data_IF_565971810569
#
_entry.id   IF_565971810569
#
_cell.length_a   1.000
_cell.length_b   1.000
_cell.length_c   1.000
_cell.angle_alpha   90.00
_cell.angle_beta   90.00
_cell.angle_gamma   90.00
#
_symmetry.space_group_name_H-M   'P 1'
#
loop_
_entity.id
_entity.type
_entity.pdbx_description
1 polymer ?
#
# COMPACT_ATOMS: atom_id res chain seq x y z
N UNK A 1 15.82 9.93 18.84
CA UNK A 1 14.74 10.69 18.81
C UNK A 1 14.93 10.19 16.62
N UNK A 2 13.92 9.86 16.40
CA UNK A 2 13.75 9.30 14.94
C UNK A 2 13.50 10.48 14.52
N UNK A 3 13.81 11.48 13.28
CA UNK A 3 13.61 12.58 12.84
C UNK A 3 14.37 12.27 10.90
N UNK A 4 13.71 12.92 10.41
CA UNK A 4 13.79 12.76 8.74
C UNK A 4 13.60 14.22 8.53
N UNK A 5 15.03 14.73 7.75
CA UNK A 5 15.91 16.13 7.53
C UNK A 5 15.95 16.14 6.01
N UNK A 6 15.37 14.98 5.44
CA UNK A 6 15.26 14.91 3.96
C UNK A 6 13.98 13.82 3.70
N UNK A 7 13.06 14.34 2.13
CA UNK A 7 12.23 13.74 1.71
C UNK A 7 12.38 13.00 0.45
N UNK A 8 12.20 12.00 -0.18
CA UNK A 8 12.46 11.69 -1.43
C UNK A 8 11.51 11.25 -2.10
N UNK A 9 11.23 10.43 -2.74
CA UNK A 9 9.79 10.23 -3.05
C UNK A 9 8.72 9.27 -2.13
N UNK A 10 7.71 10.18 -2.25
CA UNK A 10 6.07 9.87 -1.54
C UNK A 10 5.03 9.16 -2.41
N UNK A 11 4.30 8.72 -1.62
CA UNK A 11 3.10 8.29 -2.10
C UNK A 11 2.42 8.66 -1.43
N UNK A 12 1.16 9.80 -1.86
CA UNK A 12 0.32 9.85 -0.93
C UNK A 12 -1.13 8.84 -0.93
N UNK A 13 -1.36 8.12 -0.14
CA UNK A 13 -2.60 7.34 0.29
C UNK A 13 -3.78 8.19 0.62
N UNK A 14 -4.62 8.24 -0.79
CA UNK A 14 -5.30 9.19 -0.33
C UNK A 14 -6.83 8.51 0.40
N UNK A 15 -7.53 7.63 0.38
CA UNK A 15 -8.04 6.74 0.84
C UNK A 15 -7.32 5.34 1.01
N UNK A 16 -8.25 4.14 1.56
CA UNK A 16 -8.36 2.89 1.69
C UNK A 16 -9.14 2.30 1.31
N UNK A 17 -10.74 2.92 0.91
CA UNK A 17 -11.96 2.12 0.25
C UNK A 17 -11.22 1.95 -1.07
N UNK A 18 -11.58 0.26 -1.17
CA UNK A 18 -11.39 -0.33 -2.99
C UNK A 18 -12.13 -1.04 -3.20
N UNK A 19 -12.49 -1.19 -4.26
CA UNK A 19 -13.57 -2.36 -4.93
C UNK A 19 -13.20 -3.67 -4.57
N UNK A 20 -11.67 -3.87 -4.78
CA UNK A 20 -10.79 -4.94 -4.52
C UNK A 20 -10.23 -5.50 -3.27
N UNK A 21 -10.24 -6.71 -3.08
CA UNK A 21 -9.36 -7.25 -1.71
C UNK A 21 -8.09 -8.23 -2.44
N UNK A 22 -7.48 -7.42 -3.50
CA UNK A 22 -6.22 -8.22 -3.93
C UNK A 22 -5.28 -9.19 -2.87
N UNK A 23 -4.91 -9.83 -3.10
CA UNK A 23 -4.52 -10.81 -2.39
C UNK A 23 -2.97 -10.45 -2.60
N UNK A 24 -2.13 -9.82 -3.08
CA UNK A 24 -1.02 -9.06 -2.98
C UNK A 24 -0.80 -7.64 -1.92
N UNK A 25 -2.17 -7.36 -1.67
CA UNK A 25 -2.18 -5.57 -1.69
C UNK A 25 -1.61 -5.51 0.13
N UNK A 26 -0.28 -4.66 -0.02
CA UNK A 26 0.07 -4.56 1.27
C UNK A 26 -0.74 -3.47 2.27
N UNK A 27 -1.07 -2.47 1.25
CA UNK A 27 -2.15 -1.66 2.49
C UNK A 27 -3.38 -1.74 3.22
N UNK A 28 -3.38 -3.36 3.05
CA UNK A 28 -5.29 -3.84 3.20
C UNK A 28 -6.34 -3.40 2.77
N UNK A 29 -6.14 -2.60 1.74
CA UNK A 29 -7.27 -1.88 1.47
C UNK A 29 -8.34 -2.93 0.45
N UNK A 30 -9.48 -2.43 1.02
CA UNK A 30 -10.58 -3.30 0.96
C UNK A 30 -12.11 -2.65 0.41
N UNK A 31 -13.09 -2.86 0.25
CA UNK A 31 -14.91 -3.03 -0.16
C UNK A 31 -15.49 -2.15 1.25
N UNK A 32 -14.50 -3.05 2.09
CA UNK A 32 -14.89 -3.10 3.87
C UNK A 32 -14.21 -1.76 4.47
N UNK A 33 -13.36 -0.93 3.89
CA UNK A 33 -12.44 0.14 4.71
C UNK A 33 -14.04 0.70 4.45
N UNK A 34 -13.64 2.44 5.66
CA UNK A 34 -14.83 3.39 5.78
C UNK A 34 -14.40 3.66 4.44
N UNK A 35 -15.66 4.97 3.52
CA UNK A 35 -15.14 5.81 2.60
C UNK A 35 -14.56 7.25 2.55
N UNK A 36 -13.73 7.51 3.83
CA UNK A 36 -13.24 8.34 3.70
C UNK A 36 -12.08 8.89 3.16
N UNK A 37 -11.54 9.88 2.64
CA UNK A 37 -10.46 10.71 2.14
C UNK A 37 -10.19 11.51 2.40
N UNK A 38 -8.39 12.16 1.71
CA UNK A 38 -7.93 12.45 2.73
C UNK A 38 -8.50 14.05 2.29
N UNK A 39 -8.63 14.97 3.89
CA UNK A 39 -9.05 16.29 3.33
C UNK A 39 -7.97 17.14 3.25
N UNK A 40 -8.71 18.47 2.36
CA UNK A 40 -7.95 19.32 1.81
C UNK A 40 -6.88 20.19 2.44
N UNK A 41 -7.42 20.39 3.70
CA UNK A 41 -6.55 21.12 4.45
C UNK A 41 -5.33 19.93 5.31
N UNK A 42 -5.93 18.83 5.36
CA UNK A 42 -4.87 18.31 5.73
C UNK A 42 -3.70 17.71 4.55
N UNK A 43 -4.50 17.74 3.12
CA UNK A 43 -3.28 17.81 2.12
C UNK A 43 -2.45 18.67 2.13
N UNK A 44 -3.05 20.17 2.24
CA UNK A 44 -2.19 21.12 1.85
C UNK A 44 -1.01 21.76 2.79
N UNK A 45 -0.99 21.27 4.41
CA UNK A 45 -0.20 20.93 5.24
C UNK A 45 0.50 19.39 5.18
N UNK A 46 0.35 18.34 4.66
CA UNK A 46 1.42 17.47 4.25
C UNK A 46 2.19 17.87 3.09
N UNK A 47 1.58 18.72 2.28
CA UNK A 47 2.35 19.01 0.95
C UNK A 47 3.15 20.07 0.77
N UNK A 48 2.94 21.13 1.52
CA UNK A 48 4.11 22.23 2.29
C UNK A 48 4.76 21.54 3.10
N UNK A 49 4.73 20.80 3.73
CA UNK A 49 6.07 19.95 4.88
C UNK A 49 6.56 18.86 3.75
N UNK A 50 6.07 18.74 3.23
CA UNK A 50 7.02 17.66 2.09
C UNK A 50 7.56 18.62 1.10
N UNK A 51 7.50 19.96 0.64
CA UNK A 51 8.18 20.98 -0.10
C UNK A 51 9.15 21.71 0.81
N UNK A 52 8.86 21.91 1.98
CA UNK A 52 9.98 22.49 2.95
C UNK A 52 11.10 21.12 3.41
N UNK A 53 10.79 19.96 3.18
CA UNK A 53 11.70 18.82 3.28
C UNK A 53 12.52 18.62 2.19
N UNK A 54 12.17 19.08 0.44
CA UNK A 54 13.14 18.99 -0.50
C UNK A 54 12.27 17.67 -1.68
N UNK A 55 10.78 17.23 -0.62
CA UNK A 55 10.02 15.98 -2.17
C UNK A 55 9.27 17.36 -2.72
N UNK A 56 9.98 17.61 -4.26
CA UNK A 56 8.76 18.17 -4.94
C UNK A 56 8.17 17.43 -6.03
N UNK A 57 7.99 15.63 -5.55
CA UNK A 57 6.83 15.44 -6.72
C UNK A 57 6.80 14.02 -5.78
N UNK A 58 5.35 13.59 -6.40
CA UNK A 58 4.47 12.72 -5.13
C UNK A 58 3.81 11.76 -6.52
N UNK A 59 3.79 10.16 -6.19
CA UNK A 59 2.29 9.65 -6.47
C UNK A 59 1.46 9.52 -5.66
N UNK A 60 0.17 9.09 -6.36
CA UNK A 60 -1.20 9.34 -5.85
C UNK A 60 -1.26 7.98 -5.74
N UNK A 61 -1.67 7.19 -4.55
CA UNK A 61 -2.86 6.18 -4.64
C UNK A 61 -3.37 5.72 -3.25
N UNK A 62 -3.69 4.55 -2.67
CA UNK A 62 -4.38 4.47 -1.67
C UNK A 62 -5.93 3.97 -2.47
N UNK A 63 -6.18 2.67 -1.88
CA UNK A 63 -7.88 2.31 -1.91
C UNK A 63 -7.45 2.35 -3.59
N UNK A 64 -8.75 2.40 -4.40
CA UNK A 64 -9.17 3.03 -5.47
C UNK A 64 -9.08 4.27 -5.61
N UNK A 65 -8.15 6.03 -5.76
CA UNK A 65 -8.27 6.98 -5.92
C UNK A 65 -9.81 7.43 -6.57
N UNK A 66 -9.87 6.86 -7.96
CA UNK A 66 -10.84 7.14 -9.21
C UNK A 66 -12.11 6.63 -8.59
N UNK A 67 -12.05 5.92 -7.81
CA UNK A 67 -13.91 5.31 -7.33
C UNK A 67 -14.65 6.89 -6.77
N UNK A 68 -13.79 8.07 -6.14
CA UNK A 68 -14.36 9.48 -5.89
C UNK A 68 -13.63 10.46 -6.63
N UNK A 69 -13.74 10.31 -7.71
CA UNK A 69 -12.97 11.56 -8.47
C UNK A 69 -13.41 12.91 -7.77
N UNK A 70 -14.54 13.33 -7.47
CA UNK A 70 -14.58 14.01 -6.77
C UNK A 70 -14.37 14.54 -5.71
N UNK A 71 -13.50 13.67 -4.75
CA UNK A 71 -12.95 13.57 -3.73
C UNK A 71 -11.20 13.91 -4.04
N UNK A 72 -10.97 13.69 -5.03
CA UNK A 72 -9.65 13.62 -5.37
C UNK A 72 -9.08 15.06 -5.52
N UNK A 73 -9.70 15.58 -6.42
CA UNK A 73 -9.72 17.27 -7.01
C UNK A 73 -8.99 18.02 -6.01
N UNK A 74 -9.67 18.31 -4.51
CA UNK A 74 -9.22 19.27 -3.82
C UNK A 74 -7.71 18.82 -2.77
N UNK A 75 -7.58 17.31 -3.38
CA UNK A 75 -6.18 17.34 -3.14
C UNK A 75 -5.42 17.35 -3.91
N UNK A 76 -5.55 17.31 -5.39
CA UNK A 76 -4.98 17.39 -6.47
C UNK A 76 -4.57 18.97 -6.84
N UNK A 77 -5.71 19.68 -6.23
CA UNK A 77 -5.67 21.16 -6.30
C UNK A 77 -4.16 21.56 -4.77
N UNK A 78 -4.47 21.07 -3.87
CA UNK A 78 -3.94 21.55 -2.59
C UNK A 78 -1.92 21.14 -2.98
N UNK A 79 -2.09 20.38 -4.00
CA UNK A 79 -0.24 19.85 -4.26
C UNK A 79 -0.08 21.08 -5.50
N UNK A 80 -1.02 21.41 -6.29
CA UNK A 80 -0.07 22.43 -7.29
C UNK A 80 -0.56 23.45 -6.79
N UNK A 81 -1.30 24.22 -5.16
CA UNK A 81 -0.95 25.63 -4.56
C UNK A 81 0.41 25.14 -4.13
N UNK A 82 1.18 24.15 -3.86
CA UNK A 82 2.92 23.70 -2.85
C UNK A 82 3.41 23.61 -3.46
N UNK A 83 3.14 23.54 -5.44
CA UNK A 83 4.24 23.60 -6.41
C UNK A 83 4.95 22.31 -5.95
N UNK A 84 3.88 21.17 -5.70
CA UNK A 84 4.10 19.64 -5.63
C UNK A 84 3.73 19.14 -7.08
N UNK A 85 4.46 18.28 -7.72
CA UNK A 85 4.20 17.42 -8.99
C UNK A 85 3.72 16.18 -8.98
N UNK A 86 2.28 16.39 -9.86
CA UNK A 86 2.06 14.53 -9.63
C UNK A 86 2.76 13.63 -10.53
N UNK A 87 3.37 13.17 -10.20
CA UNK A 87 4.17 11.91 -10.92
C UNK A 87 3.29 11.35 -11.87
N UNK A 88 2.14 9.99 -11.12
CA UNK A 88 1.33 9.38 -11.26
C UNK A 88 0.08 9.18 -10.49
N UNK A 89 -1.14 8.95 -11.31
CA UNK A 89 -1.93 8.25 -10.38
C UNK A 89 -2.31 6.70 -10.31
N UNK A 90 -2.21 6.04 -9.39
CA UNK A 90 -2.41 4.66 -9.59
C UNK A 90 -3.67 4.20 -9.87
N UNK A 91 -4.17 3.09 -10.06
CA UNK A 91 -5.72 2.60 -10.58
C UNK A 91 -5.84 1.25 -11.32
N UNK A 92 -6.50 0.53 -10.52
CA UNK A 92 -7.06 -0.56 -11.21
C UNK A 92 -7.92 -1.08 -11.99
N UNK A 93 -8.38 0.21 -12.30
CA UNK A 93 -9.51 0.41 -13.53
C UNK A 93 -10.72 0.59 -13.09
N UNK A 94 -10.78 -0.32 -12.12
CA UNK A 94 -12.42 -0.44 -11.58
C UNK A 94 -13.58 0.40 -11.92
N UNK A 95 -13.14 1.89 -11.67
CA UNK A 95 -13.98 2.92 -11.97
C UNK A 95 -14.61 3.23 -13.85
N UNK A 96 -13.33 2.77 -14.35
CA UNK A 96 -14.19 2.55 -16.00
C UNK A 96 -15.55 2.26 -15.54
N UNK A 97 -16.18 3.21 -16.77
CA UNK A 97 -17.62 2.74 -16.98
C UNK A 97 -18.04 2.50 -18.90
N UNK A 98 -17.86 3.50 -19.42
CA UNK A 98 -17.65 3.57 -20.88
C UNK A 98 -16.45 4.99 -21.01
N UNK A 99 -16.57 5.20 -22.61
CA UNK A 99 -15.81 5.98 -22.93
C UNK A 99 -15.44 7.87 -22.60
N UNK A 100 -17.57 7.83 -22.46
CA UNK A 100 -17.67 9.84 -22.27
C UNK A 100 -17.54 9.27 -20.63
N UNK A 101 -17.42 8.54 -19.69
CA UNK A 101 -17.33 8.74 -18.44
C UNK A 101 -15.67 9.30 -17.91
N UNK A 102 -14.98 8.30 -19.21
CA UNK A 102 -13.00 8.43 -18.79
C UNK A 102 -13.03 9.75 -19.47
N UNK A 103 -13.61 10.12 -20.83
CA UNK A 103 -13.27 11.46 -20.69
C UNK A 103 -13.11 12.21 -19.84
N UNK A 104 -14.55 12.61 -19.61
CA UNK A 104 -15.14 13.36 -18.03
C UNK A 104 -13.89 13.43 -17.09
N UNK A 105 -13.20 12.36 -16.77
CA UNK A 105 -12.43 12.29 -15.56
C UNK A 105 -11.04 12.43 -15.66
N UNK A 106 -11.04 12.26 -17.14
CA UNK A 106 -9.26 12.37 -17.71
C UNK A 106 -9.16 13.98 -17.98
N UNK A 107 -10.39 14.70 -18.79
CA UNK A 107 -10.38 15.95 -19.01
C UNK A 107 -9.68 16.57 -17.27
N UNK A 108 -10.68 16.07 -16.23
CA UNK A 108 -10.47 16.97 -15.07
C UNK A 108 -9.09 16.74 -14.36
N UNK A 109 -8.29 15.32 -14.67
CA UNK A 109 -7.56 15.02 -14.03
C UNK A 109 -6.02 16.21 -14.57
N UNK A 110 -6.34 16.49 -16.22
CA UNK A 110 -5.49 16.91 -16.77
C UNK A 110 -5.51 18.53 -16.03
N UNK A 111 -6.93 18.81 -16.19
CA UNK A 111 -6.78 20.68 -15.92
C UNK A 111 -6.69 20.69 -14.14
N UNK A 112 -6.44 19.52 -13.27
CA UNK A 112 -5.43 19.43 -11.80
C UNK A 112 -4.08 18.82 -12.49
N UNK A 113 -3.45 19.12 -13.80
CA UNK A 113 -1.96 19.24 -13.78
C UNK A 113 -1.45 17.40 -13.84
N UNK A 114 -2.49 16.81 -13.51
CA UNK A 114 -2.01 15.08 -13.77
C UNK A 114 -2.45 14.87 -15.27
N UNK A 115 -0.87 13.91 -15.38
CA UNK A 115 -0.71 13.42 -17.07
C UNK A 115 -0.40 12.12 -17.37
N UNK A 116 -0.19 11.55 -16.47
CA UNK A 116 0.45 10.20 -16.19
C UNK A 116 -0.80 9.03 -15.14
N UNK A 117 -1.73 7.77 -15.67
CA UNK A 117 -2.28 7.03 -15.43
C UNK A 117 -1.37 5.41 -14.85
N UNK A 118 -0.75 5.67 -13.80
CA UNK A 118 -0.47 3.84 -13.32
C UNK A 118 -1.63 2.68 -13.13
N UNK A 119 -1.65 1.94 -14.57
CA UNK A 119 -2.44 1.03 -14.00
C UNK A 119 -1.94 -0.45 -13.91
N UNK A 120 -2.29 -0.33 -12.93
CA UNK A 120 -2.41 -2.42 -12.62
C UNK A 120 -3.27 -3.08 -13.82
N UNK A 121 -2.12 -3.98 -14.03
CA UNK A 121 -2.13 -5.17 -15.12
C UNK A 121 -1.31 -6.18 -14.63
N UNK A 122 -2.72 -7.09 -13.86
CA UNK A 122 -2.02 -8.37 -13.24
C UNK A 122 -3.32 -9.55 -12.98
N UNK A 123 -2.76 -10.65 -12.69
CA UNK A 123 -3.70 -11.59 -12.50
C UNK A 123 -4.52 -11.34 -10.77
N UNK A 124 -4.28 -10.47 -9.85
CA UNK A 124 -4.26 -10.29 -8.34
C UNK A 124 -5.74 -9.16 -8.85
N UNK A 125 -5.19 -8.15 -9.81
CA UNK A 125 -6.17 -7.17 -9.79
C UNK A 125 -7.44 -8.00 -10.63
N UNK A 126 -7.16 -9.11 -11.56
CA UNK A 126 -8.53 -9.51 -12.68
C UNK A 126 -9.20 -10.49 -11.68
N UNK A 127 -8.99 -11.09 -10.43
CA UNK A 127 -10.09 -11.45 -9.56
C UNK A 127 -11.24 -10.54 -9.30
N UNK A 128 -10.90 -9.60 -9.51
CA UNK A 128 -11.73 -8.54 -9.24
C UNK A 128 -12.63 -7.44 -10.07
N UNK A 129 -11.24 -7.27 -11.36
CA UNK A 129 -11.69 -6.24 -12.34
C UNK A 129 -11.68 -6.67 -13.50
N UNK A 130 -12.84 -7.00 -14.66
CA UNK A 130 -12.11 -7.75 -15.76
C UNK A 130 -11.31 -6.68 -16.61
N UNK A 131 -10.59 -8.03 -17.26
CA UNK A 131 -9.90 -7.63 -18.01
C UNK A 131 -9.66 -5.97 -19.20
N UNK A 132 -10.82 -6.58 -19.57
CA UNK A 132 -11.70 -5.67 -20.60
C UNK A 132 -11.87 -3.86 -20.26
N UNK A 133 -11.95 -3.45 -18.58
CA UNK A 133 -12.03 -2.40 -18.41
C UNK A 133 -10.43 -1.66 -18.10
N UNK A 134 -9.70 -2.58 -18.23
CA UNK A 134 -7.59 -2.33 -17.99
C UNK A 134 -7.48 -2.03 -19.73
N UNK A 135 -8.32 -3.19 -20.66
CA UNK A 135 -7.88 -2.18 -22.20
C UNK A 135 -8.76 -1.27 -22.58
N UNK A 136 -9.93 -1.27 -22.23
CA UNK A 136 -10.48 0.51 -22.59
C UNK A 136 -10.00 1.66 -22.03
N UNK A 137 -9.52 1.60 -20.80
CA UNK A 137 -9.01 2.61 -20.06
C UNK A 137 -8.05 3.03 -20.45
N UNK A 138 -7.34 1.85 -20.95
CA UNK A 138 -5.23 2.40 -21.94
C UNK A 138 -5.93 2.98 -23.57
N UNK A 139 -6.98 2.31 -23.77
CA UNK A 139 -7.20 3.07 -25.01
C UNK A 139 -8.00 4.88 -25.17
N UNK A 140 -8.68 4.39 -23.95
CA UNK A 140 -8.91 5.86 -23.21
C UNK A 140 -8.22 6.55 -23.34
N UNK A 141 -7.59 6.40 -22.32
CA UNK A 141 -6.15 7.36 -21.88
C UNK A 141 -5.05 7.75 -23.43
N UNK A 142 -5.19 6.69 -24.56
CA UNK A 142 -4.59 7.28 -25.90
C UNK A 142 -5.49 8.11 -25.97
N UNK A 143 -6.71 8.34 -26.35
CA UNK A 143 -7.62 8.70 -27.02
C UNK A 143 -7.76 10.30 -26.63
N UNK A 144 -7.52 10.25 -25.42
CA UNK A 144 -7.93 11.84 -24.48
C UNK A 144 -6.53 12.29 -23.76
N UNK A 145 -5.29 11.78 -24.89
CA UNK A 145 -3.36 12.04 -24.34
C UNK A 145 -3.68 12.17 -22.98
N UNK A 146 -3.97 11.17 -22.32
CA UNK A 146 -3.38 10.94 -20.94
C UNK A 146 -2.35 9.80 -21.09
N UNK A 147 -0.70 9.94 -20.36
CA UNK A 147 0.06 8.78 -20.47
C UNK A 147 -0.34 7.67 -19.47
N UNK A 148 0.16 6.89 -20.01
CA UNK A 148 0.00 5.35 -19.36
C UNK A 148 1.11 4.64 -18.80
N UNK A 149 1.47 4.79 -17.36
CA UNK A 149 2.55 3.57 -17.16
C UNK A 149 1.91 2.35 -16.99
N UNK A 150 2.23 1.10 -17.69
CA UNK A 150 1.38 0.07 -17.79
C UNK A 150 2.26 -0.65 -16.27
N UNK A 151 1.19 -1.07 -15.29
CA UNK A 151 2.23 -1.32 -14.36
C UNK A 151 2.16 -2.93 -14.44
N UNK A 152 3.58 -3.81 -14.48
CA UNK A 152 3.02 -5.31 -14.60
C UNK A 152 2.66 -5.79 -15.74
N UNK A 153 3.45 -4.96 -17.31
CA UNK A 153 2.82 -5.20 -18.13
C UNK A 153 2.67 -6.95 -19.00
N UNK A 154 3.95 -7.23 -18.30
CA UNK A 154 4.31 -8.68 -18.28
C UNK A 154 3.54 -10.07 -18.22
N UNK A 155 2.13 -9.62 -17.75
CA UNK A 155 1.30 -10.54 -17.60
C UNK A 155 0.01 -10.18 -18.57
N UNK A 156 0.38 -9.22 -19.63
CA UNK A 156 -1.29 -8.69 -20.68
C UNK A 156 -1.79 -10.09 -21.09
N UNK A 157 -0.46 -11.25 -21.67
CA UNK A 157 -0.75 -12.61 -22.43
C UNK A 157 -1.05 -13.51 -21.14
N UNK A 158 -0.90 -13.51 -19.94
CA UNK A 158 -1.71 -14.09 -19.01
C UNK A 158 -2.96 -13.80 -18.85
N UNK A 159 -3.57 -12.31 -18.69
CA UNK A 159 -4.67 -11.90 -18.69
C UNK A 159 -5.07 -12.18 -20.13
N UNK A 160 -4.91 -12.66 -21.38
CA UNK A 160 -5.47 -13.04 -22.51
C UNK A 160 -5.75 -14.24 -22.96
N UNK A 161 -5.16 -14.95 -22.41
CA UNK A 161 -4.86 -16.63 -22.48
C UNK A 161 -5.93 -16.86 -21.53
N UNK A 162 -6.27 -16.46 -20.20
CA UNK A 162 -7.57 -17.35 -18.97
C UNK A 162 -8.88 -17.13 -19.66
N UNK A 163 -9.05 -16.64 -20.30
CA UNK A 163 -10.72 -16.19 -21.07
C UNK A 163 -11.56 -15.12 -21.47
N UNK A 164 -12.81 -15.24 -21.15
CA UNK A 164 -13.54 -13.86 -21.43
C UNK A 164 -12.89 -12.73 -20.99
N UNK A 165 -12.48 -11.74 -21.48
CA UNK A 165 -11.99 -10.02 -20.61
C UNK A 165 -13.02 -9.44 -20.31
N UNK A 166 -14.31 -10.01 -20.60
CA UNK A 166 -15.39 -9.36 -20.28
C UNK A 166 -15.77 -9.59 -18.38
N UNK A 167 -15.38 -10.95 -18.10
CA UNK A 167 -15.41 -11.34 -16.74
C UNK A 167 -14.05 -11.14 -15.89
N UNK A 168 -14.21 -11.45 -14.80
CA UNK A 168 -13.18 -11.55 -13.77
C UNK A 168 -13.02 -12.61 -13.73
N UNK A 169 -11.42 -13.66 -13.70
CA UNK A 169 -10.85 -14.66 -13.42
C UNK A 169 -10.33 -15.17 -11.88
N UNK A 170 -10.31 -15.53 -11.22
CA UNK A 170 -9.23 -16.40 -9.82
C UNK A 170 -8.28 -16.99 -10.40
N UNK A 171 -7.24 -16.78 -9.70
CA UNK A 171 -6.00 -17.59 -9.45
C UNK A 171 -5.99 -19.02 -9.57
N UNK A 172 -7.59 -19.23 -9.56
CA UNK A 172 -7.67 -21.17 -9.50
C UNK A 172 -6.95 -20.99 -10.93
N UNK A 173 -8.50 -20.33 -11.67
CA UNK A 173 -8.51 -20.44 -13.12
C UNK A 173 -6.97 -20.42 -13.85
N UNK A 174 -6.12 -19.73 -13.41
CA UNK A 174 -5.09 -19.63 -14.03
C UNK A 174 -4.45 -20.65 -13.98
N UNK A 175 -4.19 -21.35 -12.63
CA UNK A 175 -3.18 -22.56 -12.40
C UNK A 175 -4.21 -23.84 -13.87
N UNK A 176 -5.52 -23.36 -14.27
CA UNK A 176 -6.35 -24.40 -14.89
C UNK A 176 -5.35 -24.53 -16.42
N UNK A 177 -5.23 -23.07 -16.35
CA UNK A 177 -4.63 -22.89 -17.86
C UNK A 177 -3.28 -23.10 -18.02
N UNK A 178 -2.47 -22.43 -17.03
CA UNK A 178 -0.90 -22.61 -16.89
C UNK A 178 -0.36 -23.70 -16.71
N UNK A 179 -0.50 -24.35 -15.06
CA UNK A 179 0.16 -25.40 -14.75
C UNK A 179 -0.18 -24.95 -13.09
N UNK A 180 -0.12 -25.78 -11.99
CA UNK A 180 -0.42 -26.09 -11.05
C UNK A 180 0.97 -25.12 -9.90
N UNK A 181 1.65 -24.80 -10.73
CA UNK A 181 2.79 -23.88 -10.11
C UNK A 181 2.91 -22.45 -10.71
N UNK A 182 1.51 -21.92 -10.97
CA UNK A 182 1.25 -20.80 -11.39
C UNK A 182 1.29 -19.71 -10.39
N UNK A 183 0.50 -19.95 -9.18
CA UNK A 183 0.46 -19.52 -8.40
C UNK A 183 1.62 -18.79 -8.32
N UNK A 184 2.41 -19.79 -7.17
CA UNK A 184 3.88 -19.51 -6.87
C UNK A 184 4.81 -18.69 -8.21
N UNK A 185 4.75 -19.40 -9.30
CA UNK A 185 5.13 -18.70 -10.48
C UNK A 185 5.08 -16.88 -10.87
N UNK A 186 3.94 -16.92 -10.29
CA UNK A 186 3.17 -15.31 -10.15
C UNK A 186 3.90 -14.31 -9.48
N UNK A 187 3.95 -14.57 -8.22
CA UNK A 187 4.91 -14.26 -6.96
C UNK A 187 6.39 -13.81 -6.99
N UNK A 188 7.04 -14.46 -7.81
CA UNK A 188 8.34 -14.52 -7.90
C UNK A 188 8.34 -13.52 -9.31
N UNK A 189 7.20 -13.89 -10.42
CA UNK A 189 7.54 -12.93 -11.61
C UNK A 189 7.12 -11.87 -11.53
N UNK A 190 5.99 -11.13 -10.20
CA UNK A 190 6.02 -9.73 -10.05
C UNK A 190 6.80 -9.38 -8.97
N UNK A 191 7.96 -10.29 -8.40
CA UNK A 191 8.83 -9.81 -7.46
C UNK A 191 8.00 -9.27 -6.37
N UNK A 192 7.04 -9.61 -5.68
CA UNK A 192 6.48 -9.50 -4.53
C UNK A 192 7.24 -9.76 -3.23
N UNK A 193 7.24 -8.91 -2.52
CA UNK A 193 7.75 -8.46 -1.31
C UNK A 193 6.27 -9.22 -0.55
N UNK A 194 6.91 -10.22 0.21
CA UNK A 194 5.96 -10.54 1.19
C UNK A 194 5.63 -10.47 2.47
N UNK A 195 4.92 -9.31 2.41
CA UNK A 195 4.14 -8.49 3.40
C UNK A 195 2.80 -8.18 2.85
N UNK A 196 1.84 -7.78 4.04
CA UNK A 196 0.63 -7.64 3.81
C UNK A 196 0.01 -9.02 3.59
N UNK A 197 -1.24 -8.85 2.28
CA UNK A 197 -1.75 -9.94 2.10
C UNK A 197 -1.00 -10.43 1.41
N UNK A 198 -0.31 -10.23 0.59
CA UNK A 198 0.65 -11.09 -0.18
C UNK A 198 1.92 -12.46 0.87
N UNK A 199 2.13 -11.91 2.14
CA UNK A 199 2.29 -12.72 2.99
C UNK A 199 1.46 -14.04 3.57
N UNK A 200 0.23 -13.17 3.77
CA UNK A 200 -1.19 -14.01 4.42
C UNK A 200 -1.02 -15.64 2.93
N UNK A 201 -1.18 -14.47 1.43
CA UNK A 201 -1.69 -15.70 0.52
C UNK A 201 -0.66 -16.73 0.53
N UNK A 202 0.89 -16.19 0.34
CA UNK A 202 2.24 -17.18 0.36
C UNK A 202 2.74 -18.12 1.35
N UNK A 203 1.81 -17.79 2.53
CA UNK A 203 2.07 -18.61 4.28
C UNK A 203 2.26 -19.85 3.74
N UNK A 204 1.79 -20.54 3.11
CA UNK A 204 1.94 -22.18 3.04
C UNK A 204 3.01 -22.63 2.36
N UNK A 205 3.50 -21.63 1.13
CA UNK A 205 5.10 -21.71 0.50
C UNK A 205 5.49 -21.50 1.29
N UNK A 206 6.07 -21.22 2.42
CA UNK A 206 6.79 -20.58 2.94
C UNK A 206 7.50 -21.81 4.08
N UNK A 207 8.85 -21.82 4.60
CA UNK A 207 9.19 -22.54 5.09
C UNK A 207 9.62 -22.08 6.86
N UNK A 208 8.48 -23.33 7.86
CA UNK A 208 9.14 -22.42 9.07
C UNK A 208 10.14 -22.39 9.33
N UNK A 209 10.16 -21.39 10.25
CA UNK A 209 11.64 -21.10 10.98
C UNK A 209 11.52 -20.95 12.62
N UNK A 210 12.40 -21.57 13.53
CA UNK A 210 12.19 -21.54 14.86
C UNK A 210 12.07 -20.20 15.26
N UNK A 211 11.26 -19.75 16.40
CA UNK A 211 11.41 -18.15 16.68
C UNK A 211 12.65 -17.64 17.44
N UNK A 212 13.21 -18.41 17.75
CA UNK A 212 14.15 -18.52 19.21
C UNK A 212 15.36 -17.78 17.49
N UNK A 213 15.43 -19.06 16.62
CA UNK A 213 16.36 -18.37 15.49
C UNK A 213 15.79 -17.09 14.91
N UNK A 214 15.04 -16.55 14.95
CA UNK A 214 14.79 -15.52 13.76
C UNK A 214 15.18 -14.62 15.44
N UNK A 215 14.96 -14.41 16.46
CA UNK A 215 15.30 -14.25 17.91
C UNK A 215 16.62 -13.61 17.91
N UNK A 216 17.39 -14.85 17.48
CA UNK A 216 19.07 -14.62 17.75
C UNK A 216 19.36 -13.74 16.85
N UNK A 217 19.15 -13.90 15.36
CA UNK A 217 19.36 -12.92 14.39
C UNK A 217 18.69 -11.90 14.07
N UNK A 218 18.27 -11.16 15.22
CA UNK A 218 17.63 -9.84 15.02
C UNK A 218 18.30 -9.01 15.34
N UNK A 219 17.88 -7.89 14.21
CA UNK A 219 19.02 -6.56 14.32
C UNK A 219 17.89 -5.63 14.27
N UNK A 220 18.27 -4.43 13.87
CA UNK A 220 17.23 -3.00 13.61
C UNK A 220 17.21 -3.32 12.39
N UNK A 221 15.67 -2.95 12.36
CA UNK A 221 14.57 -2.82 10.78
C UNK A 221 14.90 -1.66 10.33
N UNK A 222 15.68 -2.12 9.24
CA UNK A 222 16.28 -0.59 8.17
C UNK A 222 14.88 -0.59 7.49
N UNK A 223 14.10 -1.50 7.21
CA UNK A 223 12.90 -0.73 6.92
C UNK A 223 11.72 0.09 7.05
N UNK A 224 12.12 0.47 8.25
CA UNK A 224 10.93 1.78 8.95
C UNK A 224 12.09 2.91 8.89
N UNK A 225 13.22 2.77 8.51
CA UNK A 225 13.98 4.51 7.98
C UNK A 225 14.16 4.74 6.54
N UNK A 226 13.13 4.16 5.35
CA UNK A 226 13.09 4.30 4.12
C UNK A 226 12.67 5.94 3.96
N UNK A 227 13.58 7.11 3.26
CA UNK A 227 12.94 7.96 3.29
C UNK A 227 12.87 8.30 1.62
N UNK A 228 13.26 7.12 1.10
CA UNK A 228 13.65 7.20 -0.23
C UNK A 228 12.37 6.92 -1.45
N UNK A 229 11.34 5.76 -0.57
CA UNK A 229 10.25 5.70 -1.16
C UNK A 229 8.98 5.18 -0.34
N UNK A 230 8.57 6.15 0.67
CA UNK A 230 7.67 6.43 1.57
C UNK A 230 6.16 6.86 1.44
N UNK A 231 5.02 6.60 2.63
CA UNK A 231 4.27 7.10 2.21
C UNK A 231 3.57 7.87 2.76
N UNK A 232 2.38 8.76 2.84
CA UNK A 232 1.58 9.29 3.44
C UNK A 232 0.09 9.01 3.60
N UNK A 233 -0.15 8.95 4.57
CA UNK A 233 -2.29 8.58 4.16
C UNK A 233 -2.76 9.58 4.85
N UNK A 234 -4.40 9.41 4.44
CA UNK A 234 -5.39 10.32 4.43
C UNK A 234 -5.53 10.49 6.24
N UNK A 235 -4.76 10.49 6.92
CA UNK A 235 -4.82 10.48 8.28
C UNK A 235 -3.62 11.53 8.55
N UNK A 236 -2.75 11.67 7.49
CA UNK A 236 -1.12 12.03 7.99
C UNK A 236 -0.29 11.39 8.65
N UNK A 237 -0.50 10.42 8.42
CA UNK A 237 0.87 9.56 8.93
C UNK A 237 1.66 9.07 8.08
N UNK A 238 2.98 9.41 8.18
CA UNK A 238 4.45 8.54 7.48
C UNK A 238 4.06 7.19 7.82
N UNK A 239 3.75 6.44 6.74
CA UNK A 239 3.96 4.81 6.63
C UNK A 239 4.83 4.34 5.80
N UNK A 240 5.78 3.16 6.33
CA UNK A 240 7.39 3.44 6.07
C UNK A 240 6.78 2.39 4.78
N UNK A 241 7.73 2.42 3.72
CA UNK A 241 7.86 1.76 2.70
C UNK A 241 7.44 0.77 1.93
N UNK A 242 7.43 -0.54 2.98
CA UNK A 242 7.18 -1.54 2.80
C UNK A 242 6.55 -2.15 4.26
N UNK A 243 6.46 -1.55 4.94
CA UNK A 243 5.99 -2.01 7.05
C UNK A 243 4.27 -0.91 6.73
N UNK A 244 3.30 -1.85 5.97
CA UNK A 244 1.98 -0.80 6.12
C UNK A 244 1.68 -1.23 7.60
N UNK A 245 0.73 -0.67 7.98
CA UNK A 245 -0.02 -0.92 9.52
C UNK A 245 0.82 -0.59 10.68
N UNK A 246 2.66 0.08 10.64
CA UNK A 246 3.54 1.02 10.99
C UNK A 246 3.24 2.42 10.96
N UNK A 247 3.07 3.30 11.95
CA UNK A 247 2.77 4.42 11.48
C UNK A 247 4.00 5.73 12.22
N UNK A 248 4.09 6.69 12.42
CA UNK A 248 4.80 7.54 12.77
C UNK A 248 3.80 8.79 12.22
N UNK A 249 3.41 9.67 13.27
CA UNK A 249 2.26 10.97 13.02
C UNK A 249 3.35 11.84 12.13
N UNK A 250 3.07 12.53 10.87
CA UNK A 250 4.02 13.18 9.69
C UNK A 250 4.62 14.19 10.24
N UNK A 251 4.28 15.26 11.04
CA UNK A 251 4.77 16.22 11.98
C UNK A 251 5.78 15.83 13.04
N UNK A 252 5.39 14.30 13.83
CA UNK A 252 6.51 13.87 14.83
C UNK A 252 7.85 13.52 13.93
N UNK A 253 7.39 12.80 12.14
CA UNK A 253 8.43 11.99 11.49
C UNK A 253 9.53 13.19 11.27
N UNK A 254 9.41 14.71 10.83
CA UNK A 254 10.00 15.13 11.03
C UNK A 254 10.57 16.14 11.83
N UNK A 255 9.68 16.74 12.44
CA UNK A 255 10.08 17.52 13.37
C UNK A 255 10.93 16.50 14.68
N UNK A 256 10.80 15.45 15.15
CA UNK A 256 11.12 14.50 16.28
C UNK A 256 10.67 13.74 16.75
N UNK A 257 10.52 12.48 16.18
CA UNK A 257 8.57 11.47 16.79
C UNK A 257 9.75 10.88 18.62
N UNK A 258 9.32 11.31 19.47
CA UNK A 258 9.65 10.96 20.77
C UNK A 258 9.40 9.10 20.88
N UNK A 259 10.19 8.62 21.73
CA UNK A 259 10.66 7.52 21.57
C UNK A 259 9.24 6.68 22.45
N UNK A 260 8.71 7.73 23.81
CA UNK A 260 7.98 7.20 24.36
C UNK A 260 6.19 7.40 23.61
N UNK A 261 6.08 7.74 23.12
CA UNK A 261 5.35 8.16 21.87
C UNK A 261 4.63 7.05 21.06
N UNK A 262 6.22 6.33 20.88
CA UNK A 262 6.16 5.18 19.84
C UNK A 262 6.57 4.41 19.91
N UNK A 263 6.32 3.57 20.95
CA UNK A 263 6.79 1.95 21.76
C UNK A 263 7.49 1.07 20.66
N UNK A 264 6.13 0.57 20.08
CA UNK A 264 6.75 -0.33 19.00
C UNK A 264 7.48 -0.08 17.71
N UNK A 265 7.69 1.16 17.04
CA UNK A 265 8.41 1.66 16.16
C UNK A 265 9.65 1.67 16.57
N UNK A 266 9.98 2.29 17.52
CA UNK A 266 11.33 2.11 18.24
C UNK A 266 11.88 1.15 18.74
N UNK A 267 11.12 0.03 19.23
CA UNK A 267 11.38 -1.20 19.95
C UNK A 267 12.05 -2.20 18.11
N UNK A 268 11.36 -1.89 17.13
CA UNK A 268 11.54 -2.39 15.83
C UNK A 268 12.85 -1.65 15.53
N UNK A 269 12.60 -0.40 15.78
CA UNK A 269 14.10 0.09 14.87
C UNK A 269 15.19 0.36 15.33
N UNK A 270 15.44 -0.10 16.85
CA UNK A 270 16.77 -0.12 17.79
C UNK A 270 16.89 -2.03 17.74
N UNK A 271 15.69 -2.70 18.25
CA UNK A 271 16.60 -3.95 18.59
C UNK A 271 16.11 -5.18 17.33
N UNK A 272 15.25 -4.66 16.45
CA UNK A 272 14.55 -5.17 15.22
C UNK A 272 13.43 -5.81 16.34
N UNK A 273 13.06 -7.53 15.29
CA UNK A 273 11.67 -8.05 16.20
C UNK A 273 12.15 -9.05 17.31
N UNK A 274 13.23 -9.07 18.01
CA UNK A 274 13.61 -9.61 19.58
C UNK A 274 13.37 -8.35 20.24
N UNK A 275 13.00 -7.04 19.89
CA UNK A 275 12.44 -5.91 20.56
C UNK A 275 11.29 -5.75 20.95
N UNK A 276 10.11 -5.77 19.41
CA UNK A 276 9.05 -6.20 19.62
C UNK A 276 8.54 -7.33 20.33
N UNK A 277 9.42 -8.40 20.21
CA UNK A 277 8.48 -9.70 20.69
C UNK A 277 8.99 -9.24 22.25
N UNK A 278 10.20 -8.77 23.04
CA UNK A 278 10.27 -8.39 24.17
C UNK A 278 9.17 -7.84 24.99
N UNK A 279 8.76 -6.73 24.02
CA UNK A 279 7.94 -5.58 24.32
C UNK A 279 6.57 -6.01 24.71
N UNK A 280 6.04 -7.19 23.79
CA UNK A 280 4.63 -7.61 23.82
C UNK A 280 4.54 -9.30 24.56
N UNK A 281 5.70 -9.57 24.93
CA UNK A 281 5.48 -10.31 26.45
C UNK A 281 5.76 -9.73 27.63
N UNK A 282 6.62 -8.88 27.48
CA UNK A 282 6.79 -8.70 28.77
C UNK A 282 5.80 -7.23 29.46
N UNK A 283 5.06 -6.53 28.59
CA UNK A 283 3.91 -5.47 28.77
C UNK A 283 2.86 -6.17 28.89
N UNK A 284 2.61 -7.04 27.53
CA UNK A 284 1.29 -7.53 27.04
C UNK A 284 0.81 -8.49 27.15
N UNK A 285 1.78 -9.95 27.20
CA UNK A 285 1.47 -11.54 27.98
C UNK A 285 1.42 -11.97 26.72
N UNK A 286 1.97 -11.45 25.24
CA UNK A 286 2.25 -12.28 24.05
C UNK A 286 2.97 -13.63 24.72
N UNK A 287 2.11 -14.74 24.08
CA UNK A 287 2.39 -16.20 24.20
C UNK A 287 3.14 -16.68 22.98
N UNK A 288 4.36 -16.81 22.71
CA UNK A 288 5.58 -17.30 21.51
C UNK A 288 4.50 -18.13 20.94
N UNK A 289 4.36 -18.26 19.53
CA UNK A 289 4.69 -19.56 18.77
C UNK A 289 5.97 -20.14 18.61
N UNK A 290 5.80 -21.62 18.42
CA UNK A 290 7.32 -22.25 18.29
C UNK A 290 7.70 -21.67 16.83
N UNK A 291 7.18 -21.72 15.63
CA UNK A 291 7.53 -21.25 14.66
C UNK A 291 6.66 -20.39 13.77
N UNK A 292 7.18 -19.25 13.08
CA UNK A 292 6.88 -18.87 11.83
C UNK A 292 7.43 -18.97 10.50
N UNK A 293 6.93 -18.32 9.75
CA UNK A 293 7.29 -17.82 8.33
C UNK A 293 8.56 -16.76 8.51
N UNK A 294 9.30 -16.18 9.09
CA UNK A 294 10.47 -15.55 9.58
C UNK A 294 10.09 -14.46 10.17
N UNK A 295 10.99 -13.25 9.79
CA UNK A 295 11.04 -12.06 11.07
C UNK A 295 9.77 -11.30 10.69
N UNK A 296 9.40 -11.15 9.17
CA UNK A 296 8.19 -10.22 9.23
C UNK A 296 7.23 -10.69 9.65
N UNK A 297 6.71 -12.04 8.93
CA UNK A 297 5.43 -12.84 9.84
C UNK A 297 5.45 -12.47 11.32
N UNK A 298 6.39 -13.17 11.68
CA UNK A 298 6.53 -12.80 13.87
C UNK A 298 6.00 -11.40 13.73
N UNK A 299 6.62 -10.06 13.45
CA UNK A 299 6.84 -8.83 13.25
C UNK A 299 5.00 -8.70 13.12
N UNK A 300 4.83 -8.72 12.17
CA UNK A 300 3.00 -8.81 12.29
C UNK A 300 2.15 -9.68 12.72
N UNK A 301 2.37 -10.74 12.81
CA UNK A 301 1.59 -11.53 14.29
C UNK A 301 1.08 -10.87 15.50
N UNK A 302 2.69 -10.33 16.04
CA UNK A 302 2.57 -9.33 17.25
C UNK A 302 1.86 -8.30 16.97
N UNK A 303 1.64 -7.81 15.83
CA UNK A 303 1.29 -6.31 15.84
C UNK A 303 -0.28 -6.39 16.05
N UNK A 304 -0.83 -7.46 15.32
CA UNK A 304 -1.92 -7.79 15.01
C UNK A 304 -2.60 -8.27 16.29
N UNK A 305 -2.09 -9.31 17.30
CA UNK A 305 -2.10 -9.72 18.47
C UNK A 305 -2.11 -8.19 19.70
N UNK A 306 -1.03 -7.04 19.55
CA UNK A 306 -1.66 -5.79 20.49
C UNK A 306 -2.98 -5.11 19.78
N UNK A 307 -2.78 -5.19 18.62
CA UNK A 307 -4.04 -4.50 18.40
C UNK A 307 -5.45 -5.14 18.71
N UNK A 308 -5.56 -6.25 17.69
CA UNK A 308 -6.63 -7.16 17.75
C UNK A 308 -7.52 -8.03 19.00
N UNK A 309 -6.26 -8.11 19.61
CA UNK A 309 -6.04 -9.35 20.98
C UNK A 309 -6.37 -8.18 22.28
N UNK A 310 -5.18 -7.39 22.06
CA UNK A 310 -5.05 -6.58 23.64
C UNK A 310 -5.87 -5.01 23.22
N UNK A 311 -6.57 -5.15 22.04
CA UNK A 311 -7.35 -3.58 21.64
C UNK A 311 -6.52 -2.46 22.26
N UNK A 312 -5.07 -2.33 21.91
CA UNK A 312 -4.32 -1.27 22.32
C UNK A 312 -4.66 0.04 21.11
N UNK A 313 -4.36 1.20 21.74
CA UNK A 313 -4.37 2.15 20.59
C UNK A 313 -3.31 2.76 20.83
N UNK A 314 -2.48 2.46 19.57
CA UNK A 314 -0.92 2.65 19.34
C UNK A 314 -1.07 3.65 18.32
N UNK A 315 -0.56 5.18 18.72
CA UNK A 315 -0.36 5.49 17.05
C UNK A 315 0.84 4.74 15.98
N UNK A 316 1.85 4.29 17.01
CA UNK A 316 2.80 3.37 15.70
C UNK A 316 2.18 2.08 15.28
N UNK A 317 0.97 2.16 15.84
CA UNK A 317 0.23 0.74 14.97
C UNK A 317 -1.45 1.65 14.43
N UNK A 318 -1.28 1.80 13.42
CA UNK A 318 -2.31 2.83 12.22
C UNK A 318 -2.24 2.36 11.21
N UNK A 319 -3.12 2.40 10.46
CA UNK A 319 -4.33 2.35 10.90
C UNK A 319 -4.89 1.50 11.54
N UNK A 320 -5.69 1.25 12.65
CA UNK A 320 -6.31 0.26 13.16
C UNK A 320 -7.27 -1.09 12.39
N UNK A 321 -7.43 -0.49 11.22
CA UNK A 321 -8.46 -1.19 10.18
C UNK A 321 -7.54 -1.95 9.31
N UNK A 322 -6.39 -1.37 9.49
CA UNK A 322 -5.11 -2.49 8.27
C UNK A 322 -5.23 -4.06 9.27
N UNK A 323 -5.38 -4.05 10.20
CA UNK A 323 -5.28 -5.42 11.03
C UNK A 323 -6.77 -5.99 11.08
N UNK A 324 -7.50 -5.15 10.93
CA UNK A 324 -9.03 -5.87 10.54
C UNK A 324 -9.34 -6.48 9.44
N UNK A 325 -8.40 -5.59 8.13
CA UNK A 325 -9.26 -6.02 6.92
C UNK A 325 -8.02 -7.03 6.19
N UNK A 326 -7.05 -7.02 6.97
CA UNK A 326 -5.95 -8.20 6.51
C UNK A 326 -6.49 -9.61 5.73
#
# INVERSE_FOLDING_TARGET
MIKFSRLGSCGIITNYFCSSKCKHCMYASSPKWPKDYMEADLADEVFKTLAGHGCGSVHIGGGEPLLRPDKLFPVLAAAARNDIYIEYIETNASWYKDDEHAKEVIGKLKQHRVHTLLISIDPYHNEYVPFRKVKQLIAACRRYNMEVFPWQMEFWDDLAAVGDDAVVHSLDEYEEVFDEGYKLGLARRYGLNLRGRALQTYKHYLNDQPVREILDRSSPCRELLGIHHFHIDLYGNFVPPACSGLALDFRDAVNGAAPEKYPVYYALATKGIKGLYEYAVEHHGYTPKDHCKGKCDLCYVIREYLVMQRNLVLPDLQPTWHYMYM
#
